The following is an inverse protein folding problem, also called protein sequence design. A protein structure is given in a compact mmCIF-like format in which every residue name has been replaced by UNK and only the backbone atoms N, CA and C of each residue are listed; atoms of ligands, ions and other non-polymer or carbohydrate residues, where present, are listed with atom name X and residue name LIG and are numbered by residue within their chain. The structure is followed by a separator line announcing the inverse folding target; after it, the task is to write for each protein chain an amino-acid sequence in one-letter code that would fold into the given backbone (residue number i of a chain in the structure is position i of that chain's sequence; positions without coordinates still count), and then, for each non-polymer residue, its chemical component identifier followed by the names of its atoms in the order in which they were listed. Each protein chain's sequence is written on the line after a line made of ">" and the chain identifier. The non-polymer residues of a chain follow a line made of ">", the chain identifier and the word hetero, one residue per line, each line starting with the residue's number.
data_IF_084294963654
#
_entry.id   IF_084294963654
#
_cell.length_a   1.000
_cell.length_b   1.000
_cell.length_c   1.000
_cell.angle_alpha   90.00
_cell.angle_beta   90.00
_cell.angle_gamma   90.00
#
_symmetry.space_group_name_H-M   'P 1'
#
loop_
_entity.id
_entity.type
_entity.pdbx_description
1 polymer ?
#
# COMPACT_ATOMS: atom_id res chain seq x y z
N UNK A 1 3.72 -4.49 -11.54
CA UNK A 1 4.13 -2.80 -11.93
C UNK A 1 2.78 -2.35 -11.17
N UNK A 2 2.52 -1.67 -10.33
CA UNK A 2 1.39 -0.70 -9.61
C UNK A 2 0.63 -0.12 -11.16
N UNK A 3 -0.41 0.30 -11.23
CA UNK A 3 -1.10 0.72 -12.20
C UNK A 3 -0.28 2.29 -12.96
N UNK A 4 -0.74 2.29 -14.03
CA UNK A 4 0.31 3.37 -14.39
C UNK A 4 -0.89 4.89 -14.28
N UNK A 5 -0.20 5.14 -13.06
CA UNK A 5 -1.35 6.46 -12.91
C UNK A 5 -0.59 7.77 -12.85
N UNK A 6 -0.87 8.32 -13.91
CA UNK A 6 -0.08 9.87 -14.55
C UNK A 6 -0.77 10.89 -13.17
N UNK A 7 -0.20 11.00 -12.14
CA UNK A 7 -0.49 12.24 -10.99
C UNK A 7 0.23 12.72 -10.55
N UNK A 8 0.61 13.35 -9.69
CA UNK A 8 1.31 13.82 -8.39
C UNK A 8 1.33 12.92 -7.77
N UNK A 9 2.11 12.58 -6.59
CA UNK A 9 2.36 11.46 -5.63
C UNK A 9 1.77 11.49 -4.46
N UNK A 10 0.64 12.32 -4.29
CA UNK A 10 -0.13 12.29 -3.58
C UNK A 10 -1.44 11.89 -3.82
N UNK A 11 -1.75 12.17 -5.13
CA UNK A 11 -3.14 11.72 -6.34
C UNK A 11 -3.14 10.57 -6.53
N UNK A 12 -1.61 10.22 -6.84
CA UNK A 12 -1.41 8.90 -7.14
C UNK A 12 -1.99 7.74 -6.01
N UNK A 13 -1.13 8.16 -4.72
CA UNK A 13 -1.43 7.26 -3.81
C UNK A 13 -2.64 7.26 -3.57
N UNK A 14 -4.11 8.21 -3.04
CA UNK A 14 -5.28 8.22 -3.01
C UNK A 14 -5.91 6.93 -4.60
N UNK A 15 -5.83 7.51 -5.56
CA UNK A 15 -6.28 6.75 -6.64
C UNK A 15 -5.81 5.00 -6.15
N UNK A 16 -4.60 4.99 -5.86
CA UNK A 16 -4.24 3.35 -5.59
C UNK A 16 -4.57 2.94 -4.28
N UNK A 17 -5.34 3.41 -3.71
CA UNK A 17 -5.24 2.99 -2.11
C UNK A 17 -4.14 3.22 -1.01
N UNK A 18 -3.27 3.40 -1.71
CA UNK A 18 -1.98 3.41 -0.99
C UNK A 18 -1.97 4.90 0.46
N UNK A 19 -1.42 4.33 1.00
CA UNK A 19 -1.02 5.17 2.33
C UNK A 19 -0.34 5.94 2.08
N UNK A 20 -0.25 7.66 3.15
CA UNK A 20 0.45 8.85 3.19
C UNK A 20 1.46 8.89 2.90
N UNK A 21 1.97 10.03 2.10
CA UNK A 21 3.81 10.10 2.06
C UNK A 21 4.61 10.26 3.48
N UNK A 22 3.23 10.40 4.99
CA UNK A 22 4.13 10.25 6.23
C UNK A 22 3.37 9.39 6.81
N UNK A 23 2.85 8.27 6.53
CA UNK A 23 2.61 7.12 7.03
C UNK A 23 4.24 6.25 7.34
N UNK A 24 3.97 4.96 8.58
CA UNK A 24 4.71 4.13 8.71
C UNK A 24 5.11 3.46 7.03
N UNK A 25 4.12 3.12 6.31
CA UNK A 25 3.97 2.71 5.00
C UNK A 25 4.03 3.47 3.99
N UNK A 26 5.07 4.43 4.01
CA UNK A 26 5.19 5.74 2.91
C UNK A 26 5.97 5.25 1.62
N UNK A 27 6.35 4.31 1.63
CA UNK A 27 6.72 3.60 0.05
C UNK A 27 5.47 2.73 -0.60
N UNK A 28 6.02 3.66 -1.85
CA UNK A 28 4.61 3.13 -3.17
C UNK A 28 5.28 2.12 -3.96
N UNK A 29 6.58 1.69 -3.56
CA UNK A 29 6.93 0.85 -4.73
C UNK A 29 7.71 -0.61 -3.44
N UNK A 30 7.91 -0.46 -2.28
CA UNK A 30 8.48 -1.32 -1.64
C UNK A 30 7.63 -1.59 -0.44
N UNK A 31 8.51 -2.51 0.71
CA UNK A 31 7.68 -2.49 2.05
C UNK A 31 8.16 -1.67 2.95
N UNK A 32 9.18 -1.06 2.93
CA UNK A 32 10.51 -0.34 3.69
C UNK A 32 9.43 0.16 4.46
N UNK A 33 9.00 0.48 6.13
CA UNK A 33 9.16 0.79 6.90
C UNK A 33 9.74 2.43 7.21
N UNK A 34 9.37 3.50 7.02
CA UNK A 34 9.79 4.79 7.96
C UNK A 34 11.01 4.71 8.89
N UNK A 35 10.36 3.97 9.83
CA UNK A 35 11.42 3.64 11.14
C UNK A 35 12.40 2.95 10.31
N UNK A 36 12.57 2.20 9.12
CA UNK A 36 13.54 1.11 8.70
C UNK A 36 14.83 2.35 7.81
N UNK A 37 14.63 3.20 7.07
CA UNK A 37 14.18 3.95 6.41
C UNK A 37 15.42 4.98 7.27
N UNK A 38 15.00 5.48 8.24
CA UNK A 38 15.80 6.25 9.05
C UNK A 38 16.81 5.58 9.91
N UNK A 39 16.87 4.41 10.03
CA UNK A 39 17.74 3.52 10.53
C UNK A 39 18.85 2.95 9.65
N UNK A 40 18.26 3.55 8.46
CA UNK A 40 19.36 2.95 7.09
C UNK A 40 19.55 1.53 7.10
N UNK A 41 18.53 0.62 7.48
CA UNK A 41 17.90 -0.65 7.29
C UNK A 41 17.57 -0.93 6.21
N UNK A 42 17.93 -1.79 5.37
CA UNK A 42 16.89 -2.00 4.17
C UNK A 42 17.18 -3.47 4.12
N UNK A 43 17.14 -4.43 4.71
CA UNK A 43 17.70 -5.77 4.83
C UNK A 43 16.30 -6.45 4.49
N UNK A 44 15.35 -5.60 4.63
CA UNK A 44 13.94 -6.26 4.92
C UNK A 44 12.81 -5.13 3.38
N UNK A 45 13.58 -4.52 2.65
CA UNK A 45 13.13 -4.11 1.83
C UNK A 45 12.32 -4.70 0.38
N UNK A 46 10.83 -5.13 0.59
CA UNK A 46 10.85 -5.80 -0.60
C UNK A 46 9.96 -5.15 -1.50
N UNK A 47 10.37 -5.84 -2.65
CA UNK A 47 9.42 -4.41 -3.54
C UNK A 47 7.77 -5.13 -3.62
N UNK A 48 7.05 -3.77 -3.66
CA UNK A 48 5.50 -3.90 -3.76
C UNK A 48 4.98 -4.53 -4.97
N UNK A 49 4.62 -5.60 -5.50
CA UNK A 49 4.18 -6.15 -6.71
C UNK A 49 2.98 -6.05 -6.50
N UNK A 50 1.96 -6.06 -8.34
CA UNK A 50 0.71 -5.75 -8.24
C UNK A 50 -0.31 -6.45 -7.43
N UNK A 51 0.41 -8.25 -7.46
CA UNK A 51 -0.51 -8.91 -7.17
C UNK A 51 -0.21 -8.87 -6.10
N UNK A 52 0.77 -8.30 -5.00
CA UNK A 52 0.49 -8.08 -3.85
C UNK A 52 -0.18 -7.16 -2.76
N UNK A 53 0.09 -6.22 -4.55
CA UNK A 53 -1.37 -5.28 -3.71
C UNK A 53 -2.49 -5.32 -3.47
N UNK A 54 -2.65 -6.07 -4.79
CA UNK A 54 -4.09 -6.75 -5.18
C UNK A 54 -5.03 -7.17 -4.04
N UNK A 55 -4.29 -8.03 -3.31
CA UNK A 55 -4.48 -9.43 -2.38
C UNK A 55 -4.70 -8.47 -1.14
N UNK A 56 -3.79 -8.06 -0.60
CA UNK A 56 -4.10 -6.73 0.26
C UNK A 56 -5.14 -5.79 -0.03
N UNK A 57 -5.63 -5.10 -0.87
CA UNK A 57 -6.60 -4.07 -0.70
C UNK A 57 -7.78 -5.30 -0.97
N UNK A 58 -7.86 -6.59 -1.50
CA UNK A 58 -9.08 -7.40 -1.02
C UNK A 58 -9.38 -7.31 -0.16
N UNK A 59 -8.29 -8.45 0.52
CA UNK A 59 -8.10 -8.61 2.09
C UNK A 59 -8.40 -7.52 2.96
N UNK A 60 -8.09 -5.94 2.71
CA UNK A 60 -8.53 -5.20 3.32
C UNK A 60 -10.55 -4.95 3.03
N UNK A 61 -10.57 -5.45 1.72
CA UNK A 61 -12.12 -5.04 1.50
C UNK A 61 -13.44 -5.94 1.86
N UNK A 62 -12.41 -7.15 2.19
CA UNK A 62 -13.64 -8.72 2.53
C UNK A 62 -13.32 -8.09 4.35
N UNK A 63 -12.55 -7.64 4.85
CA UNK A 63 -12.21 -7.66 6.16
C UNK A 63 -13.92 -7.43 7.39
N UNK A 64 -13.99 -8.57 7.99
CA UNK A 64 -15.29 -8.40 8.82
C UNK A 64 -15.79 -7.16 9.63
N UNK A 65 -14.50 -6.35 9.64
CA UNK A 65 -14.65 -4.76 10.61
C UNK A 65 -13.99 -4.04 10.21
N UNK A 66 -14.50 -2.82 10.75
CA UNK A 66 -13.51 -1.38 10.57
C UNK A 66 -12.03 -1.29 11.70
N UNK A 67 -12.64 -2.85 12.67
CA UNK A 67 -11.39 -2.27 13.41
C UNK A 67 -10.25 -3.24 12.89
N UNK A 68 -10.59 -4.47 11.76
CA UNK A 68 -9.47 -5.35 11.11
C UNK A 68 -9.47 -4.58 10.15
N UNK A 69 -9.75 -3.71 9.02
CA UNK A 69 -9.30 -2.59 8.26
C UNK A 69 -8.41 -2.05 8.83
N UNK A 70 -8.84 -1.42 9.49
CA UNK A 70 -7.63 -0.28 10.14
C UNK A 70 -6.51 -1.08 10.72
N UNK A 71 -6.61 -2.13 11.26
CA UNK A 71 -5.59 -3.30 11.35
C UNK A 71 -4.57 -3.94 10.04
N UNK A 72 -5.63 -4.23 9.09
CA UNK A 72 -4.71 -4.21 7.79
C UNK A 72 -3.98 -2.90 6.97
N UNK A 73 -4.94 -2.25 7.19
CA UNK A 73 -4.27 -0.52 6.71
C UNK A 73 -2.84 -0.36 7.64
N UNK A 74 -2.51 -0.19 8.49
CA UNK A 74 -1.42 -0.06 9.00
C UNK A 74 -0.18 -1.17 8.94
N UNK A 75 -0.62 -2.59 8.92
CA UNK A 75 0.33 -3.25 8.94
C UNK A 75 0.60 -3.24 7.16
N UNK A 76 -0.11 -2.78 6.19
CA UNK A 76 0.36 -2.66 4.88
C UNK A 76 0.60 -2.06 3.86
N UNK A 77 -0.22 -0.61 4.56
CA UNK A 77 -0.25 0.92 3.99
C UNK A 77 -1.56 0.44 2.83
N UNK A 78 -2.17 -0.26 2.30
CA UNK A 78 -3.02 -0.52 1.49
C UNK A 78 -4.39 -0.37 2.03
N UNK A 79 -5.07 0.23 1.00
CA UNK A 79 -6.77 0.36 1.42
C UNK A 79 -7.58 -0.50 0.39
N UNK A 80 -8.57 -0.73 0.06
CA UNK A 80 -9.16 -0.89 -1.35
C UNK A 80 -9.77 0.41 -2.16
N UNK A 81 -8.99 0.08 -3.92
CA UNK A 81 -9.75 1.12 -4.93
C UNK A 81 -10.48 0.38 -5.76
N UNK A 82 -10.93 1.13 -6.37
CA UNK A 82 -12.00 0.31 -7.47
C UNK A 82 -10.22 -0.76 -8.71
N UNK A 83 -9.23 0.54 -8.70
CA UNK A 83 -8.22 -0.45 -10.05
C UNK A 83 -8.42 -1.76 -9.43
N UNK A 84 -8.20 -2.06 -7.86
CA UNK A 84 -7.71 -3.61 -7.38
C UNK A 84 -8.82 -4.56 -8.26
N UNK A 85 -9.84 -3.96 -8.86
CA UNK A 85 -10.68 -4.91 -9.14
C UNK A 85 -10.38 -5.13 -10.84
N UNK A 86 -9.31 -4.37 -11.44
CA UNK A 86 -8.66 -4.63 -12.45
C UNK A 86 -8.08 -5.73 -13.12
N UNK A 87 -8.34 -6.52 -14.23
CA UNK A 87 -7.45 -7.74 -14.29
C UNK A 87 -5.85 -7.85 -14.83
N UNK A 88 -6.09 -6.21 -15.59
CA UNK A 88 -4.42 -6.07 -15.99
C UNK A 88 -3.41 -5.43 -15.13
#
# INVERSE_FOLDING_TARGET
>A
ALWPVIADLLAMKQVNGLSSTTSTKFCSHCTLSIQDYLKQDYSNAEPQTSNTHRVQAITWKTAESSAKQTNLFLEHGVCYAVLSELSY
#
